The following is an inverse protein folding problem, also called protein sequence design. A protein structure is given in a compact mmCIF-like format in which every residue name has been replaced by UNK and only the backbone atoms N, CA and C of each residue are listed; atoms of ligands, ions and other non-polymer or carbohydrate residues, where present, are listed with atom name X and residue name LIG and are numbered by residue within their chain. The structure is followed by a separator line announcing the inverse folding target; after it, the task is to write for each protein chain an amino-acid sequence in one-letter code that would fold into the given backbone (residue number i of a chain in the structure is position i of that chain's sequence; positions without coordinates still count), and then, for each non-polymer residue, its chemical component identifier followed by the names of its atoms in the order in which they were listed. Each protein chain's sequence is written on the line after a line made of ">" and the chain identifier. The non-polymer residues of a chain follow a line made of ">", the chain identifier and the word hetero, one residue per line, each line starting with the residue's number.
data_IF_411528498184
#
_entry.id   IF_411528498184
#
_cell.length_a   1.000
_cell.length_b   1.000
_cell.length_c   1.000
_cell.angle_alpha   90.00
_cell.angle_beta   90.00
_cell.angle_gamma   90.00
#
_symmetry.space_group_name_H-M   'P 1'
#
loop_
_entity.id
_entity.type
_entity.pdbx_description
1 polymer ?
#
# COMPACT_ATOMS: atom_id res chain seq x y z
N UNK A 1 13.65 13.25 -6.13
CA UNK A 1 13.04 12.01 -6.67
C UNK A 1 11.45 12.36 -6.55
N UNK A 2 10.70 12.52 -6.93
CA UNK A 2 9.01 12.86 -6.38
C UNK A 2 8.62 11.34 -6.12
N UNK A 3 8.35 10.65 -5.28
CA UNK A 3 7.85 8.90 -4.64
C UNK A 3 6.10 9.37 -5.58
N UNK A 4 5.73 8.23 -5.98
CA UNK A 4 4.62 8.14 -6.60
C UNK A 4 3.27 8.19 -5.39
N UNK A 5 3.85 6.86 -4.49
CA UNK A 5 3.25 5.95 -3.58
C UNK A 5 4.77 6.41 -1.87
N UNK A 6 3.72 7.23 -0.81
CA UNK A 6 4.13 7.91 0.14
C UNK A 6 3.18 7.09 1.43
N UNK A 7 4.12 7.08 2.49
CA UNK A 7 3.46 6.19 3.59
C UNK A 7 2.35 6.68 4.41
N UNK A 8 2.02 8.13 4.35
CA UNK A 8 0.63 8.99 4.51
C UNK A 8 -0.35 8.69 3.60
N UNK A 9 -0.05 8.58 3.04
CA UNK A 9 -1.08 7.69 1.58
C UNK A 9 -2.34 6.46 2.07
N UNK A 10 -3.40 6.91 2.07
CA UNK A 10 -4.38 5.89 2.42
C UNK A 10 -4.27 4.44 1.28
N UNK A 11 -4.65 3.16 1.80
CA UNK A 11 -4.92 2.04 0.83
C UNK A 11 -5.49 2.31 -0.02
N UNK A 12 -6.86 3.30 0.18
CA UNK A 12 -7.85 3.52 -0.84
C UNK A 12 -7.06 4.52 -1.99
N UNK A 13 -6.34 5.46 -1.51
CA UNK A 13 -6.01 6.52 -2.26
C UNK A 13 -4.16 5.54 -3.36
N UNK A 14 -3.53 4.94 -2.72
CA UNK A 14 -2.89 3.85 -3.16
C UNK A 14 -3.59 3.31 -4.56
N UNK A 15 -4.88 2.64 -4.21
CA UNK A 15 -5.69 1.23 -5.31
C UNK A 15 -6.01 2.72 -5.53
N UNK A 16 -6.59 4.04 -6.06
CA UNK A 16 -7.01 4.84 -7.24
C UNK A 16 -5.90 5.01 -8.24
N UNK A 17 -4.55 5.11 -7.56
CA UNK A 17 -3.53 5.54 -8.28
C UNK A 17 -3.07 4.23 -9.58
N UNK A 18 -3.10 2.90 -9.10
CA UNK A 18 -2.71 1.70 -10.03
C UNK A 18 -3.49 0.86 -9.13
N UNK A 19 -5.02 -0.05 -9.17
CA UNK A 19 -5.35 -0.94 -8.99
C UNK A 19 -5.05 -2.18 -9.21
N UNK A 20 -4.56 -2.75 -10.19
CA UNK A 20 -4.14 -3.74 -10.05
C UNK A 20 -2.78 -3.96 -9.55
N UNK A 21 -1.47 -3.45 -9.91
CA UNK A 21 -0.43 -3.23 -9.55
C UNK A 21 -0.52 -3.27 -7.98
N UNK A 22 -1.09 -1.90 -7.31
CA UNK A 22 -1.29 -2.15 -5.99
C UNK A 22 -1.65 -2.69 -5.13
N UNK A 23 -3.15 -3.55 -5.90
CA UNK A 23 -3.61 -4.84 -5.02
C UNK A 23 -2.58 -5.93 -5.23
N UNK A 24 -1.88 -6.10 -6.18
CA UNK A 24 -0.71 -7.34 -6.39
C UNK A 24 0.42 -6.92 -5.76
N UNK A 25 1.08 -5.92 -5.29
CA UNK A 25 1.72 -5.73 -4.33
C UNK A 25 1.68 -5.76 -2.97
N UNK A 26 0.46 -5.84 -2.62
CA UNK A 26 -0.25 -5.90 -0.99
C UNK A 26 -0.61 -6.93 -0.83
N UNK A 27 -1.09 -8.17 -1.81
CA UNK A 27 -0.90 -9.03 -1.76
C UNK A 27 -0.31 -10.58 -0.84
N UNK A 28 0.89 -10.25 -2.16
CA UNK A 28 2.51 -10.05 -1.84
C UNK A 28 2.92 -10.17 -0.24
N UNK A 29 2.61 -8.47 0.36
CA UNK A 29 2.64 -8.38 1.53
C UNK A 29 2.07 -9.20 2.32
N UNK A 30 1.18 -9.82 2.28
CA UNK A 30 -0.26 -10.61 3.38
C UNK A 30 -1.23 -9.79 3.80
N UNK A 31 -0.92 -8.19 2.98
CA UNK A 31 -1.64 -7.41 3.16
C UNK A 31 -3.48 -7.49 2.12
N UNK A 32 -3.69 -8.36 1.49
CA UNK A 32 -4.86 -8.98 1.14
C UNK A 32 -6.11 -8.34 1.87
N UNK A 33 -6.55 -8.56 2.90
CA UNK A 33 -7.32 -8.24 3.54
C UNK A 33 -7.90 -7.02 3.89
N UNK A 34 -7.24 -5.89 2.94
CA UNK A 34 -7.57 -4.28 2.50
C UNK A 34 -8.86 -4.30 2.10
N UNK A 35 -9.83 -5.16 1.50
CA UNK A 35 -11.05 -4.90 0.90
C UNK A 35 -12.12 -4.78 2.58
N UNK A 36 -11.34 -5.09 3.72
CA UNK A 36 -12.42 -4.52 4.83
C UNK A 36 -12.60 -3.21 4.63
N UNK A 37 -13.70 -2.39 5.53
CA UNK A 37 -13.92 -0.94 5.28
C UNK A 37 -13.39 0.01 6.17
N UNK A 38 -12.67 -1.00 7.18
CA UNK A 38 -11.37 0.17 8.03
C UNK A 38 -10.15 0.19 7.33
N UNK A 39 -9.62 -0.84 7.13
CA UNK A 39 -8.38 -1.30 6.46
C UNK A 39 -8.47 0.11 4.71
N UNK A 40 -9.15 0.30 4.29
CA UNK A 40 -9.31 1.20 2.94
C UNK A 40 -9.06 2.84 3.74
N UNK A 41 -9.45 2.77 5.16
CA UNK A 41 -9.25 4.55 5.29
C UNK A 41 -7.90 4.52 6.17
N UNK A 42 -6.87 3.21 6.85
CA UNK A 42 -5.83 3.17 6.88
C UNK A 42 -4.76 3.97 6.20
N UNK A 43 -3.46 4.60 6.72
CA UNK A 43 -2.27 4.83 5.68
C UNK A 43 -1.78 3.61 5.97
N UNK A 44 -0.51 3.45 4.62
CA UNK A 44 0.31 2.76 4.70
C UNK A 44 1.03 2.25 5.08
N UNK A 45 1.63 3.37 6.00
CA UNK A 45 2.29 3.09 7.37
C UNK A 45 1.99 2.27 8.70
N UNK A 46 -0.01 2.83 8.61
CA UNK A 46 -0.60 2.11 9.72
C UNK A 46 -0.85 0.88 9.75
N UNK A 47 -1.01 0.12 8.07
CA UNK A 47 -1.58 -0.64 8.19
C UNK A 47 -0.15 -1.78 7.95
N UNK A 48 0.93 -1.24 6.94
CA UNK A 48 2.32 -2.13 7.54
C UNK A 48 2.60 -2.06 9.24
N UNK A 49 2.77 -1.52 9.66
CA UNK A 49 2.85 -1.67 11.27
C UNK A 49 2.15 -2.71 12.30
N UNK A 50 0.54 -2.24 12.04
CA UNK A 50 -0.11 -3.53 12.36
C UNK A 50 -0.03 -4.92 12.00
N UNK A 51 0.52 -4.79 10.98
CA UNK A 51 0.89 -6.64 10.48
C UNK A 51 1.92 -6.61 10.81
N UNK A 52 2.99 -5.57 11.27
CA UNK A 52 4.75 -5.67 11.87
C UNK A 52 5.40 -5.74 10.42
N UNK A 53 5.06 -5.01 9.00
CA UNK A 53 5.86 -5.38 8.27
C UNK A 53 6.59 -3.57 7.87
N UNK A 54 7.84 -3.89 7.17
CA UNK A 54 8.50 -2.65 6.90
C UNK A 54 7.96 -1.60 6.30
N UNK A 55 7.44 -0.29 6.06
CA UNK A 55 7.07 0.74 5.20
C UNK A 55 7.80 0.77 4.33
N UNK A 56 9.21 0.88 4.29
CA UNK A 56 10.02 1.49 3.71
C UNK A 56 10.29 0.32 2.32
N UNK A 57 9.77 -1.16 2.80
CA UNK A 57 10.24 -1.79 1.77
C UNK A 57 8.87 -2.02 1.00
N UNK A 58 7.86 -1.61 1.77
CA UNK A 58 6.33 -1.81 1.04
C UNK A 58 6.16 -0.30 0.16
N UNK A 59 6.75 0.43 0.36
CA UNK A 59 7.18 1.88 -0.58
C UNK A 59 7.94 1.69 -1.50
N UNK A 60 8.57 0.87 -1.43
CA UNK A 60 10.02 0.37 -2.27
C UNK A 60 9.35 0.18 -3.37
N UNK A 61 8.70 -1.40 -3.01
CA UNK A 61 7.90 -2.14 -4.05
C UNK A 61 6.43 -1.38 -4.54
N UNK A 62 5.64 -0.87 -3.94
CA UNK A 62 4.75 0.24 -4.22
C UNK A 62 5.45 1.17 -5.81
N UNK A 63 6.41 1.93 -5.69
CA UNK A 63 7.07 2.79 -6.07
C UNK A 63 7.81 1.84 -7.48
N UNK A 64 7.98 0.85 -7.56
CA UNK A 64 8.58 -0.12 -8.68
C UNK A 64 7.57 -0.51 -9.41
N UNK A 65 5.66 -0.61 -9.51
CA UNK A 65 5.10 -0.75 -10.20
C UNK A 65 5.36 0.12 -11.47
N UNK A 66 5.75 -0.12 -12.68
CA UNK A 66 5.12 0.31 -13.76
C UNK A 66 4.50 1.36 -14.06
N UNK A 67 3.67 2.40 -14.52
CA UNK A 67 2.86 3.32 -15.16
C UNK A 67 1.51 2.27 -15.98
#
# INVERSE_FOLDING_TARGET
>A
MSERFNKDMTFSQALQVNPQGVASVLREYHLGCIGCMGAQNESLEQGAQAHGLDVEELLKALNAIPE
#
